data_IF_576233988160
#
_entry.id   IF_576233988160
#
_cell.length_a   1.000
_cell.length_b   1.000
_cell.length_c   1.000
_cell.angle_alpha   90.00
_cell.angle_beta   90.00
_cell.angle_gamma   90.00
#
_symmetry.space_group_name_H-M   'P 1'
#
loop_
_entity.id
_entity.type
_entity.pdbx_description
1 polymer ?
#
# COMPACT_ATOMS: atom_id res chain seq x y z
N UNK A 1 -28.55 38.65 46.24
CA UNK A 1 -28.05 37.95 46.78
C UNK A 1 -26.97 36.80 46.18
N UNK A 2 -25.52 36.53 46.34
CA UNK A 2 -25.65 34.82 46.30
C UNK A 2 -24.95 34.61 44.81
N UNK A 3 -24.01 34.44 44.28
CA UNK A 3 -22.41 34.44 44.47
C UNK A 3 -21.87 33.27 43.32
N UNK A 4 -21.12 33.67 42.22
CA UNK A 4 -19.79 34.27 42.20
C UNK A 4 -18.71 32.64 42.17
N UNK A 5 -18.53 32.15 41.03
CA UNK A 5 -17.16 32.28 40.60
C UNK A 5 -17.13 30.35 41.26
N UNK A 6 -16.16 29.38 40.51
CA UNK A 6 -14.97 29.22 40.39
C UNK A 6 -14.73 27.76 39.46
N UNK A 7 -13.67 27.95 38.27
CA UNK A 7 -12.80 28.36 38.31
C UNK A 7 -11.23 26.97 38.60
N UNK A 8 -10.64 26.50 37.50
CA UNK A 8 -9.66 25.72 37.62
C UNK A 8 -9.47 24.99 36.96
N UNK A 9 -8.44 24.45 35.50
CA UNK A 9 -7.07 25.27 35.94
C UNK A 9 -6.45 23.98 35.54
N UNK A 10 -5.46 23.77 35.00
CA UNK A 10 -4.24 22.98 34.62
C UNK A 10 -4.42 21.31 33.87
N UNK A 11 -3.44 21.06 33.10
CA UNK A 11 -2.03 21.66 32.91
C UNK A 11 -1.38 20.70 31.80
N UNK A 12 -0.32 21.39 31.74
CA UNK A 12 0.94 20.74 30.72
C UNK A 12 1.24 19.49 31.54
N UNK A 13 0.84 18.03 30.51
CA UNK A 13 1.64 17.09 31.23
C UNK A 13 2.04 16.30 29.23
N UNK A 14 2.94 15.38 29.58
CA UNK A 14 4.10 15.39 27.80
C UNK A 14 2.74 14.07 27.13
N UNK A 15 3.37 14.33 26.38
CA UNK A 15 3.12 13.19 24.98
C UNK A 15 2.93 11.95 25.16
N UNK A 16 2.75 11.02 26.40
CA UNK A 16 2.61 9.67 26.91
C UNK A 16 1.77 9.20 25.87
N UNK A 17 2.04 8.84 24.72
CA UNK A 17 1.07 7.94 24.22
C UNK A 17 0.93 6.99 24.91
N UNK A 18 -0.17 6.41 25.19
CA UNK A 18 -1.25 5.52 25.61
C UNK A 18 -0.60 3.84 24.96
N UNK A 19 -0.25 3.30 25.06
CA UNK A 19 -0.15 2.00 24.24
C UNK A 19 -1.25 1.48 23.49
N UNK A 20 -2.30 1.95 23.88
CA UNK A 20 -3.65 1.62 22.98
C UNK A 20 -3.20 2.58 21.82
N UNK A 21 -2.94 3.72 21.87
CA UNK A 21 -2.90 4.91 20.62
C UNK A 21 -1.50 4.04 19.75
N UNK A 22 -0.63 3.98 20.22
CA UNK A 22 0.51 2.83 19.87
C UNK A 22 0.59 1.60 19.38
N UNK A 23 -0.76 1.03 20.08
CA UNK A 23 -1.26 -0.79 19.35
C UNK A 23 -2.12 -0.09 18.41
N UNK A 24 -2.51 0.97 18.43
CA UNK A 24 -3.72 0.97 17.76
C UNK A 24 -2.83 1.27 16.04
N UNK A 25 -1.96 2.30 16.33
CA UNK A 25 -1.45 2.56 15.00
C UNK A 25 -0.67 1.58 14.61
N UNK A 26 0.26 0.66 15.42
CA UNK A 26 0.49 -0.70 15.23
C UNK A 26 -0.07 -1.49 14.48
N UNK A 27 -1.53 -1.85 14.96
CA UNK A 27 -2.43 -2.84 14.60
C UNK A 27 -3.31 -2.22 12.88
N UNK A 28 -2.93 -0.64 12.54
CA UNK A 28 -3.07 -0.22 11.42
C UNK A 28 -1.99 -0.69 10.47
N UNK A 29 -0.73 -0.69 10.80
CA UNK A 29 0.17 -0.78 10.18
C UNK A 29 0.81 -2.20 9.51
N UNK A 30 -0.33 -2.89 10.08
CA UNK A 30 -0.34 -4.85 9.44
C UNK A 30 -1.65 -5.36 9.49
N UNK A 31 -2.32 -4.78 8.88
CA UNK A 31 -3.54 -4.72 8.06
C UNK A 31 -3.78 -5.33 6.74
N UNK A 32 -2.60 -5.27 6.05
CA UNK A 32 -2.46 -5.39 4.73
C UNK A 32 -3.33 -6.60 3.78
N UNK A 33 -4.38 -6.38 3.15
CA UNK A 33 -5.07 -7.09 2.70
C UNK A 33 -4.98 -7.91 2.05
N UNK A 34 -4.88 -9.44 1.77
CA UNK A 34 -4.49 -10.25 0.94
C UNK A 34 -5.29 -10.24 -0.27
N UNK A 35 -5.04 -9.73 -1.76
CA UNK A 35 -5.56 -9.98 -3.02
C UNK A 35 -5.30 -11.40 -3.74
N UNK A 36 -6.50 -11.56 -4.47
CA UNK A 36 -6.74 -13.22 -4.85
C UNK A 36 -5.80 -12.34 -6.50
N UNK A 37 -5.32 -12.28 -7.03
CA UNK A 37 -5.11 -11.59 -8.19
C UNK A 37 -5.54 -13.00 -9.41
N UNK A 38 -6.11 -13.94 -9.73
CA UNK A 38 -6.46 -14.85 -9.98
C UNK A 38 -8.23 -14.44 -10.51
N UNK A 39 -8.69 -13.62 -9.42
CA UNK A 39 -10.03 -13.63 -9.43
C UNK A 39 -10.36 -11.41 -10.10
N UNK A 40 -9.10 -11.30 -10.06
CA UNK A 40 -9.24 -9.50 -10.24
C UNK A 40 -8.95 -9.64 -12.51
N UNK A 41 -9.61 -8.56 -12.25
CA UNK A 41 -9.20 -8.11 -13.48
C UNK A 41 -8.43 -6.72 -13.74
N UNK A 42 -7.03 -6.95 -13.99
CA UNK A 42 -6.51 -5.74 -13.87
C UNK A 42 -6.39 -5.62 -15.08
N UNK A 43 -6.74 -3.89 -15.25
CA UNK A 43 -6.68 -2.94 -16.14
C UNK A 43 -5.30 -2.76 -17.27
N UNK A 44 -5.19 -3.16 -18.32
CA UNK A 44 -3.88 -3.11 -19.15
C UNK A 44 -3.24 -1.31 -19.30
N UNK A 45 -4.11 -0.05 -18.65
CA UNK A 45 -3.33 1.02 -18.55
C UNK A 45 -2.45 1.11 -17.20
N UNK A 46 -3.50 0.20 -16.29
CA UNK A 46 -2.58 -0.08 -15.11
C UNK A 46 -1.54 -0.64 -15.29
N UNK A 47 -1.77 -1.94 -16.11
CA UNK A 47 0.24 -2.61 -16.35
C UNK A 47 0.81 -1.62 -17.14
N UNK A 48 0.25 -1.10 -17.92
CA UNK A 48 1.26 0.00 -18.41
C UNK A 48 2.01 0.81 -17.71
N UNK A 49 1.63 1.10 -16.30
CA UNK A 49 2.41 2.28 -15.19
C UNK A 49 3.36 2.10 -15.57
N UNK A 50 3.89 0.74 -15.00
CA UNK A 50 4.92 0.12 -14.36
C UNK A 50 5.25 -1.38 -15.29
N UNK A 51 6.04 -1.48 -15.96
CA UNK A 51 7.59 -2.40 -16.78
C UNK A 51 7.23 -3.74 -15.82
N UNK A 52 7.18 -4.39 -17.19
CA UNK A 52 7.49 -6.19 -16.49
C UNK A 52 8.52 -6.04 -15.59
N UNK A 53 9.54 -5.25 -16.02
CA UNK A 53 11.25 -5.65 -15.75
C UNK A 53 11.50 -5.79 -14.00
N UNK A 54 10.23 -4.73 -13.55
CA UNK A 54 10.25 -3.96 -12.62
C UNK A 54 9.14 -4.98 -11.67
N UNK A 55 8.29 -5.46 -12.07
CA UNK A 55 7.23 -6.41 -11.70
C UNK A 55 7.99 -7.37 -11.40
N UNK A 56 8.86 -8.20 -11.78
CA UNK A 56 9.48 -9.11 -11.69
C UNK A 56 10.81 -9.30 -11.42
N UNK A 57 11.66 -7.95 -10.53
CA UNK A 57 12.45 -7.99 -10.13
C UNK A 57 12.18 -8.23 -8.97
N UNK A 58 11.17 -7.11 -8.42
CA UNK A 58 10.62 -6.72 -7.15
C UNK A 58 9.50 -8.21 -6.39
N UNK A 59 9.38 -9.13 -7.61
CA UNK A 59 8.05 -9.76 -7.27
C UNK A 59 6.61 -9.04 -6.82
N UNK A 60 6.12 -8.24 -7.78
CA UNK A 60 4.69 -7.17 -7.33
C UNK A 60 4.06 -7.13 -8.72
N UNK A 61 2.84 -6.44 -8.43
CA UNK A 61 2.27 -6.42 -9.90
C UNK A 61 1.26 -5.04 -9.57
N UNK A 62 0.84 -4.00 -10.42
CA UNK A 62 0.14 -3.19 -9.94
C UNK A 62 -1.47 -3.59 -10.81
N UNK A 63 -2.10 -3.65 -9.54
CA UNK A 63 -3.52 -4.22 -9.63
C UNK A 63 -4.51 -2.89 -9.61
N UNK A 64 -4.78 -1.69 -9.65
CA UNK A 64 -5.38 -1.15 -9.97
C UNK A 64 -4.77 0.69 -9.17
N UNK A 65 -5.30 1.39 -10.24
CA UNK A 65 -5.02 3.21 -9.63
C UNK A 65 -6.53 3.71 -9.38
N UNK A 66 -6.12 4.55 -7.81
CA UNK A 66 -7.16 5.23 -7.33
C UNK A 66 -6.71 6.97 -7.59
N UNK A 67 -7.61 7.62 -8.05
CA UNK A 67 -6.72 8.77 -8.52
C UNK A 67 -5.31 8.91 -8.96
N UNK A 68 -4.84 9.48 -7.19
CA UNK A 68 -3.34 9.92 -7.05
C UNK A 68 -2.28 8.46 -6.46
N UNK A 69 -3.13 7.71 -6.20
CA UNK A 69 -2.81 6.23 -5.44
C UNK A 69 -3.23 5.59 -6.23
N UNK A 70 -1.84 4.20 -6.27
CA UNK A 70 -1.74 3.01 -7.27
C UNK A 70 -1.87 1.63 -5.94
N UNK A 71 -2.95 1.24 -6.69
CA UNK A 71 -2.62 -0.08 -5.59
C UNK A 71 -1.39 -1.48 -6.20
N UNK A 72 -1.26 -1.99 -5.75
CA UNK A 72 0.12 -3.21 -5.58
C UNK A 72 0.26 -4.13 -5.00
N UNK A 73 0.54 -5.34 -5.59
CA UNK A 73 0.10 -6.32 -5.02
C UNK A 73 1.91 -6.85 -4.96
N UNK A 74 2.16 -7.37 -4.06
CA UNK A 74 3.50 -7.44 -3.72
C UNK A 74 3.43 -8.66 -3.13
N UNK A 75 4.63 -9.73 -3.13
CA UNK A 75 4.75 -11.00 -2.18
C UNK A 75 5.36 -10.74 -0.99
N UNK A 76 6.36 -9.30 -0.72
CA UNK A 76 6.65 -9.23 1.02
C UNK A 76 6.47 -7.76 0.91
N UNK A 77 5.36 -6.71 1.36
CA UNK A 77 5.00 -5.13 1.17
C UNK A 77 6.28 -4.90 2.19
N UNK A 78 7.17 -5.38 2.99
CA UNK A 78 8.01 -4.64 3.84
C UNK A 78 9.27 -4.09 3.39
N UNK A 79 9.44 -4.89 1.66
CA UNK A 79 10.09 -4.49 0.70
C UNK A 79 10.14 -2.65 0.65
N UNK A 80 11.08 -1.95 1.09
CA UNK A 80 11.12 -0.18 1.25
C UNK A 80 11.56 -0.11 -0.05
N UNK A 81 12.43 -0.49 -0.34
CA UNK A 81 13.15 -0.45 -2.22
C UNK A 81 12.09 -0.47 -3.07
N UNK A 82 11.49 -1.49 -3.04
CA UNK A 82 9.85 -1.59 -4.09
C UNK A 82 9.18 -0.58 -4.14
N UNK A 83 8.77 -0.29 -3.07
CA UNK A 83 7.97 1.03 -2.40
C UNK A 83 8.72 2.32 -3.03
N UNK A 84 9.90 2.82 -2.88
CA UNK A 84 10.33 3.70 -3.08
C UNK A 84 10.88 3.70 -4.93
N UNK A 85 11.10 2.49 -5.67
CA UNK A 85 11.62 2.59 -6.72
C UNK A 85 9.82 2.86 -7.37
N UNK A 86 8.73 2.21 -7.44
CA UNK A 86 7.72 2.62 -7.50
C UNK A 86 7.08 4.07 -7.07
N UNK A 87 7.37 4.22 -6.55
CA UNK A 87 6.85 6.04 -6.31
C UNK A 87 7.62 6.81 -7.04
N UNK A 88 8.84 6.54 -7.65
CA UNK A 88 10.33 7.36 -8.10
C UNK A 88 9.11 7.05 -9.47
N UNK A 89 9.40 5.93 -9.97
CA UNK A 89 9.51 5.53 -11.16
C UNK A 89 7.50 5.94 -11.83
N UNK A 90 6.64 6.03 -10.80
CA UNK A 90 4.94 6.47 -11.28
C UNK A 90 4.36 7.73 -10.78
N UNK A 91 5.22 7.95 -9.45
CA UNK A 91 4.84 9.37 -8.80
C UNK A 91 3.51 9.16 -8.34
N UNK A 92 3.38 8.11 -7.44
CA UNK A 92 1.72 8.19 -7.39
C UNK A 92 2.01 7.37 -6.01
N UNK A 93 1.33 7.39 -5.07
CA UNK A 93 1.66 6.71 -3.70
C UNK A 93 1.01 5.69 -3.52
N UNK A 94 1.88 4.45 -2.83
CA UNK A 94 1.56 3.02 -3.02
C UNK A 94 1.35 2.84 -2.14
N UNK A 95 0.03 2.11 -2.55
CA UNK A 95 -1.22 1.38 -1.76
C UNK A 95 -0.15 -0.50 -2.25
N UNK A 96 0.46 -1.07 -1.03
CA UNK A 96 0.70 -2.22 -1.29
C UNK A 96 -0.32 -3.34 -0.80
N UNK A 97 -0.54 -4.43 -1.40
CA UNK A 97 -1.63 -5.55 -0.47
C UNK A 97 -0.89 -6.63 -1.06
N UNK A 98 -0.70 -7.41 -0.13
CA UNK A 98 -0.66 -8.96 -0.44
C UNK A 98 -0.58 -10.10 -0.99
N UNK A 99 0.17 -10.73 -1.76
CA UNK A 99 -0.39 -11.44 -2.74
C UNK A 99 0.89 -12.52 -2.59
N UNK A 100 0.59 -13.84 -3.54
CA UNK A 100 1.91 -15.05 -3.38
C UNK A 100 2.40 -14.92 -4.30
N UNK A 101 3.56 -14.59 -4.50
CA UNK A 101 4.95 -15.00 -5.49
C UNK A 101 3.90 -15.64 -6.60
N UNK A 102 3.32 -16.69 -6.46
CA UNK A 102 3.05 -17.75 -7.45
C UNK A 102 1.65 -16.75 -8.72
N UNK A 103 0.72 -16.09 -7.32
CA UNK A 103 -0.77 -14.90 -8.12
C UNK A 103 0.44 -14.36 -9.42
N UNK A 104 1.03 -13.25 -8.66
CA UNK A 104 2.11 -12.56 -8.67
C UNK A 104 2.55 -12.98 -10.16
N UNK A 105 3.45 -13.95 -10.26
CA UNK A 105 3.90 -14.64 -11.63
C UNK A 105 2.57 -14.62 -12.66
N UNK A 106 1.89 -15.40 -12.17
CA UNK A 106 1.03 -15.95 -12.99
C UNK A 106 -0.05 -14.49 -13.49
N UNK A 107 -0.07 -13.63 -13.03
CA UNK A 107 -0.55 -12.89 -13.07
C UNK A 107 0.23 -11.25 -14.18
N UNK A 108 1.57 -11.68 -13.86
CA UNK A 108 2.64 -10.94 -14.75
C UNK A 108 2.69 -11.88 -16.09
N UNK A 109 2.68 -13.09 -16.20
CA UNK A 109 2.57 -13.94 -17.44
C UNK A 109 1.29 -13.59 -18.19
N UNK A 110 -0.05 -13.49 -17.44
CA UNK A 110 -1.32 -13.25 -17.81
C UNK A 110 -1.57 -11.98 -18.87
N UNK A 111 -0.80 -10.84 -17.99
CA UNK A 111 -0.59 -9.26 -18.79
C UNK A 111 0.30 -8.98 -19.28
N UNK A 112 1.51 -9.20 -18.69
CA UNK A 112 2.88 -9.01 -19.81
C UNK A 112 3.26 -9.91 -21.05
N UNK A 113 2.76 -10.78 -20.45
CA UNK A 113 2.98 -12.35 -21.68
C UNK A 113 2.42 -12.26 -22.81
N UNK A 114 1.64 -11.26 -23.21
CA UNK A 114 1.33 -11.25 -24.61
C UNK A 114 2.30 -10.35 -25.63
N UNK A 115 3.52 -10.95 -25.90
CA UNK A 115 4.26 -10.45 -26.95
C UNK A 115 4.38 -11.16 -28.69
N UNK A 116 3.13 -10.39 -29.33
CA UNK A 116 4.02 -11.34 -30.36
C UNK A 116 5.36 -10.51 -31.15
N UNK A 117 5.85 -11.09 -31.04
CA UNK A 117 7.04 -10.84 -31.85
C UNK A 117 7.21 -10.52 -33.26
N UNK A 118 7.39 -9.34 -33.31
CA UNK A 118 7.67 -8.68 -34.83
C UNK A 118 8.83 -9.05 -35.12
#
# INVERSE_FOLDING_TARGET
MNGKKNGNGNGRRGHLLSDAEIAARLSMQYRIPTIRLEEYEIDRAVIALVPEELCKRHTLIPVSRAGSSLIVAMADPKDAAALEALEAHTSFVIEPVISTELAIFTAIAKHYGTRPPT
#
